data_IF_791221950688
#
_entry.id   IF_791221950688
#
_cell.length_a   1.000
_cell.length_b   1.000
_cell.length_c   1.000
_cell.angle_alpha   90.00
_cell.angle_beta   90.00
_cell.angle_gamma   90.00
#
_symmetry.space_group_name_H-M   'P 1'
#
loop_
_entity.id
_entity.type
_entity.pdbx_description
1 polymer ?
#
# COMPACT_ATOMS: atom_id res chain seq x y z
N UNK A 1 -45.47 48.17 -125.47
CA UNK A 1 -44.16 48.97 -124.15
C UNK A 1 -45.08 47.84 -123.16
N UNK A 2 -43.84 46.46 -122.87
CA UNK A 2 -44.84 46.03 -121.39
C UNK A 2 -44.23 46.88 -120.69
N UNK A 3 -44.98 47.38 -119.73
CA UNK A 3 -44.60 48.18 -118.79
C UNK A 3 -44.10 47.19 -117.97
N UNK A 4 -42.88 47.27 -117.30
CA UNK A 4 -42.44 45.90 -116.32
C UNK A 4 -43.71 46.41 -115.17
N UNK A 5 -44.41 45.37 -114.50
CA UNK A 5 -45.47 45.38 -113.82
C UNK A 5 -43.90 44.73 -112.30
N UNK A 6 -43.58 45.76 -112.01
CA UNK A 6 -42.89 45.24 -110.79
C UNK A 6 -43.60 45.27 -109.67
N UNK A 7 -43.46 44.02 -108.64
CA UNK A 7 -44.18 43.88 -107.85
C UNK A 7 -43.63 44.18 -106.62
N UNK A 8 -44.92 44.53 -105.24
CA UNK A 8 -44.35 44.72 -103.88
C UNK A 8 -44.18 43.89 -103.49
N UNK A 9 -43.31 43.09 -102.92
CA UNK A 9 -42.93 41.73 -101.74
C UNK A 9 -43.10 42.36 -100.80
N UNK A 10 -43.78 41.87 -100.03
CA UNK A 10 -44.05 42.20 -98.98
C UNK A 10 -43.40 40.64 -97.85
N UNK A 11 -42.83 40.55 -97.16
CA UNK A 11 -42.12 39.71 -96.08
C UNK A 11 -42.35 40.03 -94.73
N UNK A 12 -42.26 39.24 -93.87
CA UNK A 12 -42.30 38.82 -92.55
C UNK A 12 -40.93 39.36 -92.07
N UNK A 13 -40.29 39.92 -90.48
CA UNK A 13 -39.02 39.91 -89.71
C UNK A 13 -38.62 38.71 -90.04
N UNK A 14 -39.58 37.19 -89.98
CA UNK A 14 -38.76 36.06 -89.69
C UNK A 14 -37.93 36.02 -91.28
N UNK A 15 -38.40 36.56 -92.39
CA UNK A 15 -37.85 36.27 -93.72
C UNK A 15 -39.08 35.71 -94.73
N UNK A 16 -40.09 35.15 -94.33
CA UNK A 16 -41.34 34.31 -94.58
C UNK A 16 -42.02 35.28 -95.91
N UNK A 17 -41.85 35.44 -97.37
CA UNK A 17 -43.03 36.24 -98.06
C UNK A 17 -44.05 36.20 -97.64
N UNK A 18 -45.45 37.19 -97.40
CA UNK A 18 -47.00 36.80 -97.15
C UNK A 18 -47.50 37.70 -98.30
N UNK A 19 -47.47 38.32 -99.40
CA UNK A 19 -47.39 38.55 -100.52
C UNK A 19 -46.37 39.13 -101.82
N UNK A 20 -47.08 39.08 -102.81
CA UNK A 20 -46.27 39.78 -104.04
C UNK A 20 -47.46 40.29 -104.68
N UNK A 21 -47.47 41.69 -104.72
CA UNK A 21 -48.86 42.32 -105.42
C UNK A 21 -48.19 43.30 -106.29
N UNK A 22 -48.94 43.39 -107.42
CA UNK A 22 -48.33 44.76 -108.66
C UNK A 22 -48.41 45.48 -108.14
N UNK A 23 -47.72 46.66 -108.33
CA UNK A 23 -47.46 47.85 -108.11
C UNK A 23 -48.66 48.94 -108.75
N UNK A 24 -49.30 48.53 -109.60
CA UNK A 24 -50.57 48.93 -110.45
C UNK A 24 -51.85 48.75 -109.16
N UNK A 25 -51.82 47.84 -108.39
CA UNK A 25 -52.83 47.25 -107.47
C UNK A 25 -53.40 47.68 -107.00
N UNK A 26 -52.42 48.26 -105.73
CA UNK A 26 -52.56 49.38 -104.68
C UNK A 26 -51.41 50.28 -105.04
N UNK A 27 -52.20 51.63 -104.60
CA UNK A 27 -51.63 52.70 -104.63
C UNK A 27 -50.99 53.60 -103.38
N UNK A 28 -51.06 53.23 -102.22
CA UNK A 28 -50.79 53.69 -100.63
C UNK A 28 -50.58 52.43 -99.83
N UNK A 29 -49.88 52.81 -99.37
CA UNK A 29 -49.79 51.57 -97.61
C UNK A 29 -51.42 51.51 -97.04
N UNK A 30 -52.09 52.41 -97.16
CA UNK A 30 -53.21 51.80 -96.64
C UNK A 30 -54.20 51.23 -97.54
N UNK A 31 -53.94 50.93 -98.78
CA UNK A 31 -54.74 50.21 -99.84
C UNK A 31 -53.65 48.60 -99.33
N UNK A 32 -52.95 48.34 -99.13
CA UNK A 32 -51.57 47.66 -99.48
C UNK A 32 -52.18 46.72 -97.87
N UNK A 33 -52.19 47.46 -96.91
CA UNK A 33 -52.36 46.84 -95.53
C UNK A 33 -53.96 45.80 -95.29
N UNK A 34 -54.76 47.05 -96.38
CA UNK A 34 -56.27 46.13 -96.66
C UNK A 34 -56.43 45.00 -97.72
N UNK A 35 -55.48 45.39 -98.19
CA UNK A 35 -55.10 43.83 -99.40
C UNK A 35 -54.55 42.72 -98.45
N UNK A 36 -53.97 43.21 -97.73
CA UNK A 36 -53.11 42.27 -96.83
C UNK A 36 -54.03 41.70 -95.85
N UNK A 37 -54.54 42.24 -94.74
CA UNK A 37 -55.66 41.82 -93.88
C UNK A 37 -56.89 41.19 -94.24
N UNK A 38 -57.11 40.79 -96.00
CA UNK A 38 -57.74 39.61 -96.56
C UNK A 38 -57.52 38.15 -96.46
N UNK A 39 -55.82 38.36 -96.40
CA UNK A 39 -54.82 36.74 -96.68
C UNK A 39 -55.50 36.29 -94.74
N UNK A 40 -55.21 34.73 -95.34
CA UNK A 40 -55.56 34.52 -94.02
C UNK A 40 -54.49 34.43 -93.07
N UNK A 41 -54.56 34.22 -91.53
CA UNK A 41 -53.33 34.99 -90.07
C UNK A 41 -53.00 36.03 -90.43
N UNK A 42 -53.21 37.06 -91.46
CA UNK A 42 -53.05 38.39 -91.46
C UNK A 42 -54.12 39.61 -90.40
N UNK A 43 -53.57 39.88 -89.09
CA UNK A 43 -54.50 40.71 -88.60
C UNK A 43 -54.87 42.11 -89.40
N UNK A 44 -56.29 42.47 -88.63
CA UNK A 44 -56.85 43.94 -89.10
C UNK A 44 -55.67 45.12 -89.69
N UNK A 45 -55.56 45.87 -90.43
CA UNK A 45 -54.77 46.53 -90.62
C UNK A 45 -54.17 47.83 -89.90
N UNK A 46 -54.74 48.17 -89.14
CA UNK A 46 -54.15 48.91 -87.83
C UNK A 46 -53.47 48.09 -86.76
N UNK A 47 -53.38 46.78 -86.65
CA UNK A 47 -51.77 46.12 -86.19
C UNK A 47 -51.00 45.88 -87.48
N UNK A 48 -51.16 46.29 -88.39
CA UNK A 48 -50.03 46.29 -89.22
C UNK A 48 -48.87 47.14 -89.72
N UNK A 49 -47.86 47.09 -90.03
CA UNK A 49 -46.56 48.20 -89.58
C UNK A 49 -46.01 48.03 -91.40
N UNK A 50 -45.79 48.67 -91.93
CA UNK A 50 -45.00 48.36 -93.10
C UNK A 50 -43.70 49.29 -93.15
N UNK A 51 -42.57 48.56 -93.15
CA UNK A 51 -41.55 49.04 -93.21
C UNK A 51 -40.81 49.00 -94.39
N UNK A 52 -40.37 50.15 -94.78
CA UNK A 52 -39.02 50.34 -96.21
C UNK A 52 -37.63 50.54 -95.91
N UNK A 53 -36.67 49.37 -95.67
CA UNK A 53 -35.40 49.72 -95.33
C UNK A 53 -35.46 49.53 -93.68
N UNK A 54 -36.48 49.35 -93.00
CA UNK A 54 -36.34 49.17 -91.63
C UNK A 54 -37.16 50.71 -91.29
N UNK A 55 -37.47 51.56 -91.88
CA UNK A 55 -38.50 52.91 -91.83
C UNK A 55 -40.07 52.61 -91.81
N UNK A 56 -40.85 52.70 -91.12
CA UNK A 56 -42.28 52.78 -91.09
C UNK A 56 -42.79 54.12 -91.90
N UNK A 57 -43.98 53.58 -93.07
CA UNK A 57 -44.20 53.85 -94.29
C UNK A 57 -45.78 54.06 -93.48
N UNK A 58 -46.08 55.40 -92.87
CA UNK A 58 -47.16 55.97 -92.88
C UNK A 58 -48.37 55.91 -93.68
N UNK A 59 -49.83 55.18 -93.39
CA UNK A 59 -50.96 55.06 -94.25
C UNK A 59 -50.87 56.09 -95.73
N UNK A 60 -50.45 56.94 -95.92
CA UNK A 60 -50.88 57.79 -96.89
C UNK A 60 -49.60 57.88 -97.75
N UNK A 61 -48.56 57.40 -97.37
CA UNK A 61 -47.71 57.00 -98.23
C UNK A 61 -47.73 56.33 -99.56
N UNK A 62 -47.20 56.66 -100.78
CA UNK A 62 -47.74 56.02 -102.14
C UNK A 62 -46.63 55.20 -102.57
N UNK A 63 -47.16 54.23 -102.93
CA UNK A 63 -46.46 52.68 -103.16
C UNK A 63 -46.38 52.91 -105.03
N UNK A 64 -45.45 53.79 -105.78
CA UNK A 64 -45.27 54.24 -106.80
C UNK A 64 -44.30 53.06 -107.58
N UNK A 65 -43.70 52.42 -106.73
CA UNK A 65 -42.41 51.66 -107.31
C UNK A 65 -42.40 50.49 -106.78
N UNK A 66 -41.71 49.13 -107.52
CA UNK A 66 -41.56 48.09 -106.97
C UNK A 66 -40.38 48.26 -105.86
N UNK A 67 -40.79 47.67 -105.19
CA UNK A 67 -39.71 47.64 -103.67
C UNK A 67 -40.20 45.92 -102.93
N UNK A 68 -39.20 46.45 -101.75
CA UNK A 68 -38.88 45.05 -100.61
C UNK A 68 -39.43 45.93 -99.76
N UNK A 69 -41.04 45.24 -98.97
CA UNK A 69 -41.89 46.13 -97.78
C UNK A 69 -41.29 44.45 -96.71
N UNK A 70 -41.12 45.03 -94.93
CA UNK A 70 -41.19 44.39 -94.28
C UNK A 70 -42.76 44.80 -93.20
N UNK A 71 -43.80 43.63 -93.39
CA UNK A 71 -44.51 43.64 -92.36
C UNK A 71 -44.20 42.95 -91.62
N UNK A 72 -44.62 43.74 -89.79
CA UNK A 72 -44.54 43.77 -88.71
C UNK A 72 -45.72 43.46 -87.91
N UNK A 73 -46.23 42.83 -87.20
CA UNK A 73 -47.54 42.64 -86.83
C UNK A 73 -47.79 42.78 -85.37
N UNK A 74 -48.38 43.44 -85.07
CA UNK A 74 -48.24 44.29 -83.31
C UNK A 74 -49.56 43.47 -82.87
N UNK A 75 -48.83 43.23 -81.42
CA UNK A 75 -49.68 42.72 -80.18
C UNK A 75 -50.88 43.68 -79.94
N UNK A 76 -51.80 43.44 -79.27
CA UNK A 76 -52.76 44.49 -78.91
C UNK A 76 -52.08 45.34 -77.63
N UNK A 77 -52.07 46.85 -77.77
CA UNK A 77 -51.71 47.64 -76.74
C UNK A 77 -52.15 46.77 -75.03
N UNK A 78 -51.79 46.81 -74.29
CA UNK A 78 -52.29 47.30 -72.64
C UNK A 78 -53.15 48.65 -72.50
N UNK A 79 -54.32 48.66 -73.03
CA UNK A 79 -54.74 50.02 -72.96
C UNK A 79 -55.26 50.25 -71.56
N UNK A 80 -55.05 51.42 -70.78
CA UNK A 80 -55.86 51.56 -69.58
C UNK A 80 -57.33 52.04 -69.55
N UNK A 81 -57.91 51.74 -68.54
CA UNK A 81 -59.93 51.91 -68.62
C UNK A 81 -60.10 52.88 -69.01
N UNK A 82 -58.91 54.02 -68.78
CA UNK A 82 -59.59 55.70 -68.95
C UNK A 82 -59.36 55.63 -70.62
N UNK A 83 -58.33 54.80 -71.47
CA UNK A 83 -58.10 55.27 -72.90
C UNK A 83 -59.10 54.31 -73.58
N UNK A 84 -59.57 53.42 -73.09
CA UNK A 84 -60.76 52.68 -73.44
C UNK A 84 -62.23 53.50 -73.55
N UNK A 85 -62.14 54.16 -72.02
CA UNK A 85 -63.94 55.29 -71.98
C UNK A 85 -63.55 56.43 -72.90
N UNK A 86 -62.52 57.13 -73.53
CA UNK A 86 -61.66 57.87 -74.32
C UNK A 86 -62.21 57.59 -75.83
N UNK A 87 -61.82 56.45 -75.83
CA UNK A 87 -62.01 55.08 -77.59
C UNK A 87 -63.63 55.13 -78.04
N UNK A 88 -64.29 54.49 -76.49
CA UNK A 88 -65.82 54.98 -76.78
C UNK A 88 -66.48 55.62 -76.63
N UNK A 89 -66.32 56.93 -75.92
CA UNK A 89 -66.47 58.55 -76.39
C UNK A 89 -66.35 59.35 -77.63
N UNK A 90 -65.03 59.09 -78.51
CA UNK A 90 -64.72 59.22 -79.69
C UNK A 90 -65.85 58.17 -80.67
N UNK A 91 -65.90 56.87 -80.54
CA UNK A 91 -67.01 56.38 -81.33
C UNK A 91 -68.40 56.67 -80.84
N UNK A 92 -68.75 56.91 -79.83
CA UNK A 92 -70.16 57.59 -79.30
C UNK A 92 -70.49 59.18 -80.34
N UNK A 93 -69.52 59.99 -80.50
CA UNK A 93 -69.53 61.09 -81.10
C UNK A 93 -69.42 60.91 -82.57
N UNK A 94 -69.24 59.88 -83.07
CA UNK A 94 -68.81 59.80 -84.46
C UNK A 94 -67.71 60.25 -85.03
N UNK A 95 -66.78 60.89 -83.96
CA UNK A 95 -65.65 61.37 -84.75
C UNK A 95 -64.25 60.29 -85.34
N UNK A 96 -64.79 60.12 -86.97
CA UNK A 96 -63.89 59.46 -87.42
C UNK A 96 -62.43 59.33 -87.30
N UNK A 97 -61.86 60.43 -87.28
CA UNK A 97 -60.62 61.21 -86.83
C UNK A 97 -60.27 61.02 -85.83
N UNK A 98 -60.98 61.01 -84.81
CA UNK A 98 -59.68 60.60 -83.62
C UNK A 98 -60.09 59.00 -83.36
N UNK A 99 -61.00 57.86 -83.66
CA UNK A 99 -61.30 56.74 -83.43
C UNK A 99 -60.18 56.38 -84.73
N UNK A 100 -59.58 57.04 -85.87
CA UNK A 100 -58.97 56.39 -86.78
C UNK A 100 -57.37 56.80 -86.13
N UNK A 101 -57.44 57.97 -85.40
CA UNK A 101 -55.98 57.86 -84.54
C UNK A 101 -55.53 57.37 -83.54
N UNK A 102 -56.60 56.72 -82.59
CA UNK A 102 -56.92 55.93 -81.87
C UNK A 102 -56.67 54.15 -81.83
N UNK A 103 -56.91 53.91 -83.03
CA UNK A 103 -56.70 52.23 -83.71
C UNK A 103 -55.16 52.69 -84.50
N UNK A 104 -54.49 54.22 -84.83
CA UNK A 104 -53.17 53.95 -84.98
C UNK A 104 -52.76 53.18 -83.93
N UNK A 105 -52.75 53.45 -82.64
CA UNK A 105 -52.13 52.55 -81.51
C UNK A 105 -53.33 51.23 -81.58
N UNK A 106 -52.77 50.22 -81.48
CA UNK A 106 -53.16 48.10 -81.53
C UNK A 106 -54.18 48.08 -80.43
N UNK A 107 -55.24 49.06 -80.72
CA UNK A 107 -56.77 48.30 -79.34
C UNK A 107 -57.55 47.83 -79.99
N UNK A 108 -57.82 46.99 -78.77
CA UNK A 108 -58.68 46.16 -79.49
C UNK A 108 -60.42 46.49 -79.29
N UNK A 109 -60.87 46.21 -80.39
CA UNK A 109 -61.71 47.03 -81.32
C UNK A 109 -63.26 46.48 -79.66
N UNK A 110 -63.13 45.55 -79.28
CA UNK A 110 -63.87 44.77 -78.51
C UNK A 110 -63.78 44.75 -77.20
N UNK A 111 -62.90 46.13 -76.80
CA UNK A 111 -62.95 46.27 -75.07
C UNK A 111 -64.36 46.88 -74.85
N UNK A 112 -64.95 46.71 -73.38
CA UNK A 112 -66.05 47.18 -73.02
C UNK A 112 -65.33 47.91 -72.22
N UNK A 113 -66.43 49.34 -72.88
CA UNK A 113 -66.08 50.86 -71.86
C UNK A 113 -66.64 50.26 -70.67
N UNK A 114 -67.09 51.80 -69.80
CA UNK A 114 -67.62 51.90 -68.87
C UNK A 114 -69.21 51.36 -68.66
N UNK A 115 -69.73 51.70 -69.67
CA UNK A 115 -71.10 51.29 -69.88
C UNK A 115 -71.34 49.78 -70.31
N UNK A 116 -70.48 49.06 -70.32
CA UNK A 116 -69.95 47.52 -70.91
C UNK A 116 -70.55 47.31 -71.96
N UNK A 117 -70.51 48.37 -72.95
CA UNK A 117 -70.50 48.37 -74.39
C UNK A 117 -69.11 48.81 -75.32
N UNK A 118 -69.77 47.40 -76.22
CA UNK A 118 -67.74 47.57 -77.22
C UNK A 118 -68.35 49.08 -77.56
N UNK A 119 -67.03 49.56 -78.13
CA UNK A 119 -67.40 50.64 -79.15
C UNK A 119 -67.91 50.40 -80.61
N UNK A 120 -68.26 49.79 -81.33
CA UNK A 120 -69.08 49.28 -82.13
C UNK A 120 -70.57 49.08 -81.94
N UNK A 121 -71.02 48.80 -80.94
CA UNK A 121 -72.01 48.95 -80.54
C UNK A 121 -72.52 50.35 -80.45
N UNK A 122 -71.99 51.27 -79.30
CA UNK A 122 -72.31 52.74 -79.02
C UNK A 122 -72.05 53.32 -80.75
N UNK A 123 -70.96 53.14 -81.75
CA UNK A 123 -71.29 53.97 -82.73
C UNK A 123 -72.65 53.70 -84.22
N UNK A 124 -73.57 52.36 -83.60
CA UNK A 124 -74.00 52.04 -84.27
C UNK A 124 -75.71 52.78 -83.89
N UNK A 125 -75.69 52.70 -82.48
CA UNK A 125 -76.45 53.61 -82.14
C UNK A 125 -76.57 54.97 -82.28
N UNK A 126 -75.34 55.59 -82.47
CA UNK A 126 -75.10 57.32 -82.54
C UNK A 126 -75.92 57.36 -84.28
N UNK A 127 -76.35 56.75 -85.29
CA UNK A 127 -76.75 57.04 -86.04
C UNK A 127 -75.56 57.54 -87.45
N UNK A 128 -74.22 57.25 -87.36
CA UNK A 128 -72.89 57.62 -87.68
C UNK A 128 -72.58 56.65 -88.93
N UNK A 129 -73.27 55.82 -89.13
CA UNK A 129 -73.24 54.25 -89.40
C UNK A 129 -72.55 53.91 -90.66
N UNK A 130 -72.66 55.09 -91.99
CA UNK A 130 -71.86 55.40 -93.27
C UNK A 130 -70.26 54.87 -93.04
N UNK A 131 -69.81 55.56 -92.15
CA UNK A 131 -68.08 55.95 -92.34
C UNK A 131 -68.23 55.16 -91.19
N UNK A 132 -68.35 54.99 -90.20
CA UNK A 132 -68.05 54.17 -88.94
C UNK A 132 -68.11 52.87 -89.09
N UNK A 133 -69.32 52.51 -89.46
CA UNK A 133 -69.31 50.76 -90.16
C UNK A 133 -68.41 50.65 -90.85
N UNK A 134 -68.13 51.07 -92.34
CA UNK A 134 -66.84 51.07 -93.12
C UNK A 134 -65.96 51.04 -92.01
N UNK A 135 -65.28 51.92 -91.37
CA UNK A 135 -64.25 51.73 -90.59
C UNK A 135 -63.89 50.23 -89.36
N UNK A 136 -64.92 50.34 -89.01
CA UNK A 136 -64.76 49.11 -87.85
C UNK A 136 -65.71 47.68 -88.80
N UNK A 137 -65.90 47.83 -89.63
CA UNK A 137 -66.74 46.43 -90.68
C UNK A 137 -65.52 46.45 -91.31
N UNK A 138 -64.64 47.20 -91.99
CA UNK A 138 -63.31 46.83 -92.51
C UNK A 138 -62.35 46.05 -91.19
N UNK A 139 -62.75 46.23 -89.49
CA UNK A 139 -62.41 45.52 -88.48
C UNK A 139 -63.00 44.38 -87.91
N UNK A 140 -64.60 43.97 -88.83
CA UNK A 140 -65.16 42.67 -88.29
C UNK A 140 -66.67 42.53 -89.76
N UNK A 141 -66.23 41.61 -90.40
CA UNK A 141 -66.75 41.48 -91.42
C UNK A 141 -67.91 40.87 -91.53
N UNK A 142 -69.67 41.60 -91.55
CA UNK A 142 -70.97 40.85 -91.87
C UNK A 142 -71.37 41.39 -92.57
N UNK A 143 -72.41 41.02 -93.72
CA UNK A 143 -73.80 41.90 -94.70
C UNK A 143 -74.65 41.19 -94.88
N UNK A 144 -75.94 41.54 -95.22
CA UNK A 144 -77.16 40.92 -95.58
C UNK A 144 -77.94 42.21 -95.76
N UNK A 145 -78.90 41.58 -97.31
CA UNK A 145 -79.87 42.34 -98.20
C UNK A 145 -81.29 41.60 -98.13
N UNK A 146 -82.44 41.88 -98.53
CA UNK A 146 -83.31 41.23 -98.26
C UNK A 146 -84.51 41.39 -99.59
N UNK A 147 -85.80 40.29 -99.64
CA UNK A 147 -86.44 40.37 -100.69
C UNK A 147 -87.91 40.88 -100.72
N UNK A 148 -88.52 41.34 -101.08
CA UNK A 148 -89.96 42.00 -101.21
C UNK A 148 -91.20 40.94 -102.08
N UNK A 149 -92.32 41.05 -101.34
CA UNK A 149 -93.83 41.32 -102.51
C UNK A 149 -94.69 40.19 -102.80
N UNK A 150 -95.95 40.09 -102.74
CA UNK A 150 -96.80 40.75 -103.12
C UNK A 150 -98.04 40.59 -102.56
N UNK A 151 -99.03 41.63 -102.70
CA UNK A 151 -99.99 42.30 -101.98
C UNK A 151 -101.45 42.29 -102.36
N UNK A 152 -102.14 40.39 -102.82
CA UNK A 152 -103.45 40.53 -103.09
C UNK A 152 -103.87 39.51 -102.07
N UNK A 153 -103.86 39.10 -101.32
CA UNK A 153 -104.17 38.41 -100.25
C UNK A 153 -105.12 38.77 -99.30
N UNK A 154 -105.02 39.81 -99.33
CA UNK A 154 -104.88 40.37 -97.70
C UNK A 154 -106.17 40.94 -97.11
N UNK A 155 -107.01 40.48 -98.31
CA UNK A 155 -108.75 40.40 -97.35
C UNK A 155 -109.15 39.55 -96.30
N UNK A 156 -108.87 38.30 -97.00
CA UNK A 156 -108.80 37.02 -96.62
C UNK A 156 -107.77 36.54 -95.96
N UNK A 157 -106.67 37.26 -96.30
CA UNK A 157 -105.54 36.99 -94.72
C UNK A 157 -105.70 38.15 -93.96
N UNK A 158 -106.50 39.45 -93.81
CA UNK A 158 -106.91 40.22 -93.05
C UNK A 158 -108.09 39.62 -91.96
N UNK A 159 -108.86 38.75 -92.29
CA UNK A 159 -110.06 38.47 -91.38
C UNK A 159 -109.37 36.56 -90.99
N UNK A 160 -108.46 36.01 -91.57
CA UNK A 160 -107.04 34.93 -91.06
C UNK A 160 -106.58 35.44 -90.49
N UNK A 161 -105.42 36.49 -90.33
CA UNK A 161 -104.69 37.05 -89.60
C UNK A 161 -105.58 37.57 -88.28
N UNK A 162 -106.95 38.31 -88.28
CA UNK A 162 -107.82 38.80 -87.21
C UNK A 162 -107.83 37.22 -86.13
N UNK A 163 -108.04 36.07 -86.91
CA UNK A 163 -108.48 35.07 -86.10
C UNK A 163 -107.19 34.56 -85.60
N UNK A 164 -106.23 34.50 -86.46
CA UNK A 164 -105.01 34.18 -85.62
C UNK A 164 -104.25 34.81 -84.89
N UNK A 165 -104.34 36.28 -84.70
CA UNK A 165 -103.95 37.49 -83.76
C UNK A 165 -104.91 37.25 -82.44
N UNK A 166 -106.08 36.75 -82.50
CA UNK A 166 -106.88 36.24 -81.55
C UNK A 166 -106.06 35.44 -80.96
N UNK A 167 -106.37 34.32 -81.82
CA UNK A 167 -105.56 33.05 -81.17
C UNK A 167 -104.06 33.27 -80.67
N UNK A 168 -103.08 33.82 -80.64
CA UNK A 168 -101.78 34.23 -80.45
C UNK A 168 -101.67 35.32 -79.80
N UNK A 169 -102.60 35.84 -79.15
CA UNK A 169 -103.62 37.11 -78.34
C UNK A 169 -103.44 35.76 -77.04
N UNK A 170 -104.87 34.81 -77.23
CA UNK A 170 -105.01 34.12 -75.86
C UNK A 170 -103.92 32.98 -75.85
N UNK A 171 -102.87 32.56 -76.93
CA UNK A 171 -101.89 32.22 -76.12
C UNK A 171 -100.34 32.73 -75.85
N UNK A 172 -100.91 34.11 -76.15
CA UNK A 172 -99.19 35.35 -75.49
C UNK A 172 -100.04 35.22 -74.08
N UNK A 173 -101.08 35.44 -73.46
CA UNK A 173 -101.44 35.38 -72.52
C UNK A 173 -101.49 34.39 -71.50
N UNK A 174 -101.50 33.03 -72.29
CA UNK A 174 -101.68 31.77 -71.58
C UNK A 174 -100.03 31.74 -71.49
N UNK A 175 -98.86 32.07 -71.72
CA UNK A 175 -97.59 31.73 -71.83
C UNK A 175 -97.16 32.82 -71.24
N UNK A 176 -98.08 33.83 -70.97
CA UNK A 176 -97.72 35.16 -69.82
C UNK A 176 -98.23 34.83 -68.50
N UNK A 177 -99.21 33.73 -68.19
CA UNK A 177 -99.85 33.42 -67.11
C UNK A 177 -98.92 32.04 -66.81
N UNK A 178 -98.45 31.32 -67.43
CA UNK A 178 -97.15 29.93 -67.27
C UNK A 178 -96.04 30.72 -66.99
N UNK A 179 -95.42 32.03 -67.34
CA UNK A 179 -94.05 32.19 -67.55
C UNK A 179 -94.62 33.01 -65.98
N UNK A 180 -95.29 33.56 -65.42
CA UNK A 180 -95.81 34.31 -64.10
C UNK A 180 -95.83 33.19 -62.93
N UNK A 181 -96.21 32.29 -63.25
CA UNK A 181 -96.60 31.21 -62.16
C UNK A 181 -95.01 30.40 -62.33
N UNK A 182 -94.22 30.19 -63.37
CA UNK A 182 -92.92 29.63 -63.30
C UNK A 182 -92.07 30.10 -62.80
N UNK A 183 -92.16 31.59 -62.93
CA UNK A 183 -91.57 33.00 -61.77
C UNK A 183 -91.73 33.30 -60.81
N UNK A 184 -92.93 32.42 -60.15
CA UNK A 184 -93.11 32.43 -58.89
C UNK A 184 -92.78 31.43 -58.18
N UNK A 185 -93.08 30.08 -58.91
CA UNK A 185 -92.36 28.80 -58.62
C UNK A 185 -91.12 28.88 -58.17
N UNK A 186 -90.05 29.29 -59.33
CA UNK A 186 -88.88 29.53 -58.98
C UNK A 186 -88.02 30.56 -57.93
N UNK A 187 -89.09 32.15 -57.70
CA UNK A 187 -88.68 32.68 -56.55
C UNK A 187 -88.91 32.06 -55.00
N UNK A 188 -90.11 31.23 -55.11
CA UNK A 188 -90.50 30.38 -53.99
C UNK A 188 -89.01 29.29 -53.85
N UNK A 189 -88.84 28.77 -54.76
CA UNK A 189 -87.35 27.57 -54.55
C UNK A 189 -86.03 28.15 -54.25
N UNK A 190 -86.01 30.15 -54.91
CA UNK A 190 -84.93 30.73 -54.59
C UNK A 190 -84.75 30.82 -53.17
N UNK A 191 -85.61 31.45 -52.53
CA UNK A 191 -86.35 31.85 -51.05
C UNK A 191 -85.80 30.37 -50.56
N UNK A 192 -86.46 29.46 -50.66
CA UNK A 192 -86.16 28.10 -49.92
C UNK A 192 -84.81 27.79 -49.83
N UNK A 193 -84.03 27.59 -50.89
CA UNK A 193 -82.60 27.11 -50.88
C UNK A 193 -81.58 28.72 -50.67
N UNK A 194 -81.77 30.02 -50.27
CA UNK A 194 -81.44 30.64 -49.23
C UNK A 194 -81.31 30.79 -48.26
N UNK A 195 -82.54 30.28 -47.23
CA UNK A 195 -82.95 30.26 -46.00
C UNK A 195 -82.18 28.44 -45.90
N UNK A 196 -82.10 27.57 -46.63
CA UNK A 196 -81.10 26.28 -46.24
C UNK A 196 -79.98 26.79 -46.28
N UNK A 197 -79.77 27.52 -47.34
CA UNK A 197 -77.99 27.82 -47.02
C UNK A 197 -77.53 28.97 -45.67
N UNK A 198 -78.21 29.67 -45.70
CA UNK A 198 -78.41 30.40 -44.06
C UNK A 198 -78.04 29.64 -43.00
N UNK A 199 -78.76 28.74 -42.68
CA UNK A 199 -79.70 27.69 -42.09
C UNK A 199 -77.81 26.91 -41.81
N UNK A 200 -77.13 26.06 -42.93
CA UNK A 200 -76.01 25.72 -42.99
C UNK A 200 -74.74 26.44 -42.72
N UNK A 201 -75.00 27.64 -42.93
CA UNK A 201 -73.75 28.50 -42.79
C UNK A 201 -73.92 28.71 -41.32
N UNK A 202 -74.90 28.74 -40.56
CA UNK A 202 -74.79 29.00 -38.67
C UNK A 202 -74.61 27.71 -38.26
N UNK A 203 -74.82 26.51 -38.95
CA UNK A 203 -74.53 24.90 -38.50
C UNK A 203 -72.83 24.96 -38.54
N UNK A 204 -72.30 25.09 -39.50
CA UNK A 204 -71.33 25.32 -39.72
C UNK A 204 -70.15 26.13 -38.65
N UNK A 205 -71.18 27.73 -38.75
CA UNK A 205 -70.10 28.28 -37.87
C UNK A 205 -70.10 28.18 -36.39
N UNK A 206 -71.33 27.51 -36.13
CA UNK A 206 -71.19 26.75 -34.74
C UNK A 206 -70.40 26.21 -34.31
N UNK A 207 -70.29 24.73 -35.40
CA UNK A 207 -69.62 23.55 -35.57
C UNK A 207 -67.97 24.24 -35.77
N UNK A 208 -67.38 25.02 -36.16
CA UNK A 208 -66.12 25.72 -36.30
C UNK A 208 -65.69 26.45 -34.90
N UNK A 209 -66.94 26.76 -33.93
CA UNK A 209 -66.54 27.26 -33.22
C UNK A 209 -66.09 26.38 -31.78
N UNK A 210 -67.14 25.30 -32.06
CA UNK A 210 -66.72 24.06 -31.15
C UNK A 210 -65.70 23.32 -30.95
N UNK A 211 -64.96 23.34 -32.45
CA UNK A 211 -63.99 22.56 -32.85
C UNK A 211 -62.65 23.58 -32.23
N UNK A 212 -62.93 24.92 -32.53
CA UNK A 212 -61.74 25.77 -31.94
C UNK A 212 -61.58 25.95 -30.93
N UNK A 213 -62.78 26.08 -29.39
CA UNK A 213 -62.78 25.45 -28.15
C UNK A 213 -62.37 24.08 -27.73
N UNK A 214 -62.90 23.24 -28.53
CA UNK A 214 -62.04 21.76 -28.17
C UNK A 214 -60.57 22.03 -28.53
N UNK A 215 -59.87 22.64 -29.65
CA UNK A 215 -58.56 22.58 -29.78
C UNK A 215 -57.93 23.73 -28.58
N UNK A 216 -58.84 24.43 -28.23
CA UNK A 216 -57.85 25.19 -27.28
C UNK A 216 -57.69 24.96 -25.91
N UNK A 217 -58.86 23.77 -25.50
CA UNK A 217 -58.38 23.08 -24.23
C UNK A 217 -57.52 22.20 -24.75
N UNK A 218 -57.78 20.80 -25.61
CA UNK A 218 -56.75 20.33 -25.74
C UNK A 218 -54.88 20.27 -26.11
N UNK A 219 -55.13 22.20 -26.41
CA UNK A 219 -53.40 22.72 -26.21
C UNK A 219 -53.40 22.83 -24.95
N UNK A 220 -54.05 23.48 -24.21
CA UNK A 220 -53.68 24.00 -22.93
C UNK A 220 -53.64 22.72 -22.23
N UNK A 221 -54.27 21.69 -22.20
CA UNK A 221 -53.92 20.38 -21.69
C UNK A 221 -52.88 19.64 -21.92
N UNK A 222 -51.99 20.04 -23.22
CA UNK A 222 -50.87 19.30 -23.84
C UNK A 222 -49.89 20.32 -23.27
N UNK A 223 -49.98 21.42 -23.60
CA UNK A 223 -48.74 22.59 -22.18
C UNK A 223 -48.75 21.93 -21.11
N UNK A 224 -50.00 22.17 -20.71
CA UNK A 224 -49.77 21.48 -18.75
C UNK A 224 -48.97 20.36 -18.62
N UNK A 225 -49.40 19.12 -19.62
CA UNK A 225 -48.73 17.99 -19.27
C UNK A 225 -46.77 18.33 -19.53
N UNK A 226 -46.65 18.50 -20.65
CA UNK A 226 -45.22 19.05 -21.10
C UNK A 226 -44.68 20.02 -19.75
N UNK A 227 -45.47 20.94 -19.52
CA UNK A 227 -44.56 21.49 -18.05
C UNK A 227 -44.34 20.10 -17.01
N UNK A 228 -45.22 19.84 -16.55
CA UNK A 228 -44.99 18.48 -15.39
C UNK A 228 -44.47 17.42 -15.76
N UNK A 229 -44.12 17.07 -16.88
CA UNK A 229 -43.26 16.46 -17.26
C UNK A 229 -41.99 17.07 -17.50
N UNK A 230 -42.03 18.49 -17.55
CA UNK A 230 -40.52 18.90 -17.61
C UNK A 230 -40.01 18.81 -16.12
N UNK A 231 -40.92 19.50 -15.49
CA UNK A 231 -40.71 19.27 -13.77
C UNK A 231 -40.03 17.85 -13.20
N UNK A 232 -40.88 17.22 -13.66
CA UNK A 232 -41.13 15.55 -13.43
C UNK A 232 -39.20 15.40 -13.78
N UNK A 233 -39.24 15.54 -15.45
CA UNK A 233 -37.23 15.65 -15.77
C UNK A 233 -36.32 16.21 -15.12
N UNK A 234 -36.64 17.53 -14.59
CA UNK A 234 -35.64 18.15 -13.83
C UNK A 234 -35.25 17.75 -12.07
N UNK A 235 -36.92 17.12 -12.07
CA UNK A 235 -36.36 16.90 -9.74
C UNK A 235 -35.74 15.14 -10.13
N UNK A 236 -35.73 14.50 -11.41
CA UNK A 236 -35.36 13.00 -11.82
C UNK A 236 -33.59 13.44 -11.81
N UNK A 237 -33.77 14.20 -12.15
CA UNK A 237 -31.70 14.48 -13.27
C UNK A 237 -30.94 14.77 -11.77
N UNK A 238 -31.46 16.07 -10.98
CA UNK A 238 -31.44 16.95 -9.49
C UNK A 238 -31.13 15.37 -8.79
N UNK A 239 -32.00 14.59 -8.82
CA UNK A 239 -32.12 13.21 -7.58
C UNK A 239 -30.83 11.97 -8.27
N UNK A 240 -30.77 12.18 -9.08
CA UNK A 240 -29.38 11.41 -10.42
C UNK A 240 -27.75 12.07 -9.66
N UNK A 241 -28.29 13.09 -9.81
CA UNK A 241 -26.88 13.64 -9.31
C UNK A 241 -26.49 13.90 -8.16
N UNK A 242 -27.32 13.75 -7.08
CA UNK A 242 -27.30 13.80 -5.55
C UNK A 242 -26.88 12.12 -5.48
N UNK A 243 -27.33 11.30 -6.23
CA UNK A 243 -27.16 9.57 -6.29
C UNK A 243 -25.38 9.45 -6.86
N UNK A 244 -25.28 10.17 -7.71
CA UNK A 244 -23.73 10.39 -8.04
C UNK A 244 -23.19 10.57 -6.85
N UNK A 245 -23.47 11.62 -6.35
CA UNK A 245 -22.54 12.41 -5.27
C UNK A 245 -22.08 11.48 -4.37
N UNK A 246 -23.43 11.05 -3.74
CA UNK A 246 -23.21 10.08 -2.73
C UNK A 246 -22.47 8.82 -2.77
N UNK A 247 -22.63 8.13 -4.22
CA UNK A 247 -21.78 7.25 -4.80
C UNK A 247 -19.92 7.70 -4.74
N UNK A 248 -19.83 8.91 -4.86
CA UNK A 248 -18.18 8.92 -5.07
C UNK A 248 -18.09 9.16 -3.28
N UNK A 249 -18.87 9.69 -2.55
CA UNK A 249 -18.72 9.86 -1.31
C UNK A 249 -18.22 8.58 -0.46
N UNK A 250 -19.03 7.48 -1.15
CA UNK A 250 -18.74 6.37 -0.40
C UNK A 250 -17.63 5.42 -0.73
N UNK A 251 -17.45 6.08 -2.52
CA UNK A 251 -16.09 5.14 -2.87
C UNK A 251 -14.86 5.77 -2.25
N UNK A 252 -15.13 7.43 -1.93
CA UNK A 252 -13.59 7.85 -1.68
C UNK A 252 -13.79 7.26 -0.01
N UNK A 253 -14.81 7.01 0.94
CA UNK A 253 -14.71 6.30 2.58
C UNK A 253 -14.04 4.99 2.27
N UNK A 254 -14.76 4.26 1.03
CA UNK A 254 -14.21 2.85 0.65
C UNK A 254 -12.89 2.81 0.72
N UNK A 255 -12.15 3.89 0.17
CA UNK A 255 -10.61 4.30 -0.35
C UNK A 255 -9.58 4.29 1.10
N UNK A 256 -10.42 5.56 1.76
CA UNK A 256 -9.97 5.47 3.50
C UNK A 256 -9.76 4.39 3.85
N UNK A 257 -10.57 3.23 4.29
CA UNK A 257 -11.27 2.01 4.85
C UNK A 257 -9.75 1.03 4.00
N UNK A 258 -9.77 1.20 2.88
CA UNK A 258 -8.63 0.40 2.70
C UNK A 258 -7.21 0.67 2.80
N UNK A 259 -7.00 2.31 3.11
CA UNK A 259 -5.83 2.26 3.20
C UNK A 259 -5.29 2.54 4.98
N UNK A 260 -6.35 2.67 5.73
CA UNK A 260 -6.69 2.03 7.07
C UNK A 260 -6.35 0.87 7.62
N UNK A 261 -6.94 0.12 6.82
CA UNK A 261 -6.51 -1.42 6.74
C UNK A 261 -4.93 -1.82 6.56
N UNK A 262 -4.68 -1.76 5.08
CA UNK A 262 -2.94 -1.93 4.99
C UNK A 262 -2.04 -1.08 5.61
N UNK A 263 -2.32 -0.15 6.46
CA UNK A 263 -1.39 0.53 7.69
C UNK A 263 -1.75 0.01 8.63
N UNK A 264 -3.02 -0.78 8.92
CA UNK A 264 -3.00 -1.84 10.36
C UNK A 264 -2.43 -3.09 10.09
N UNK A 265 -2.48 -3.37 8.50
CA UNK A 265 -1.90 -5.18 8.31
C UNK A 265 -0.30 -4.67 8.52
N UNK A 266 0.29 -3.71 7.95
CA UNK A 266 2.00 -3.33 8.58
C UNK A 266 2.18 -3.02 10.02
N UNK A 267 1.09 -2.16 10.85
CA UNK A 267 1.72 -2.53 12.61
C UNK A 267 1.66 -3.66 12.83
N UNK A 268 0.62 -4.30 12.41
CA UNK A 268 0.48 -6.17 12.56
C UNK A 268 1.74 -6.87 11.97
N UNK A 269 2.17 -6.61 10.89
CA UNK A 269 3.65 -7.62 10.73
C UNK A 269 4.79 -6.72 11.26
N UNK A 270 4.69 -5.49 11.63
CA UNK A 270 6.01 -4.70 12.81
C UNK A 270 5.83 -5.58 14.24
N UNK A 271 4.75 -5.34 14.42
CA UNK A 271 4.60 -6.13 15.53
C UNK A 271 4.73 -7.37 16.11
N UNK A 272 4.35 -8.17 15.36
CA UNK A 272 4.51 -9.63 14.83
C UNK A 272 6.08 -9.94 14.47
N UNK A 273 6.59 -9.17 14.18
CA UNK A 273 8.83 -9.02 13.96
C UNK A 273 9.47 -9.06 14.73
N UNK A 274 8.58 -7.96 15.70
CA UNK A 274 8.86 -7.64 17.16
C UNK A 274 8.66 -8.62 18.13
N UNK A 275 7.44 -9.75 18.30
CA UNK A 275 7.22 -10.72 19.11
C UNK A 275 8.05 -11.43 18.58
N UNK A 276 8.59 -11.67 17.48
CA UNK A 276 9.44 -12.55 16.86
C UNK A 276 10.80 -12.64 17.27
N UNK A 277 11.45 -11.63 17.69
CA UNK A 277 12.74 -11.15 17.79
C UNK A 277 12.82 -11.12 19.64
N UNK A 278 11.78 -10.99 19.61
CA UNK A 278 11.06 -10.80 21.76
C UNK A 278 11.71 -12.68 22.17
N UNK A 279 10.73 -13.44 21.29
CA UNK A 279 10.97 -14.44 21.49
C UNK A 279 12.27 -15.22 21.30
N UNK A 280 12.98 -14.98 19.77
CA UNK A 280 14.43 -15.24 19.83
C UNK A 280 15.08 -14.69 21.13
N UNK A 281 15.15 -14.13 21.85
CA UNK A 281 15.76 -13.34 22.49
C UNK A 281 15.56 -13.86 24.08
N UNK A 282 14.41 -14.28 24.47
CA UNK A 282 14.11 -15.19 25.46
C UNK A 282 14.70 -16.44 25.36
N UNK A 283 14.37 -16.99 24.02
CA UNK A 283 15.50 -18.74 24.10
C UNK A 283 16.75 -18.12 24.33
N UNK A 284 17.37 -17.71 23.74
CA UNK A 284 18.68 -17.41 23.95
C UNK A 284 19.10 -17.11 25.16
N UNK A 285 18.33 -15.99 25.95
CA UNK A 285 18.31 -16.05 27.49
C UNK A 285 18.06 -17.62 28.26
N UNK A 286 17.02 -18.07 27.76
CA UNK A 286 17.13 -19.33 28.19
C UNK A 286 18.25 -20.71 28.50
N UNK A 287 18.58 -20.46 26.82
CA UNK A 287 19.87 -20.84 26.75
C UNK A 287 21.57 -21.19 27.54
N UNK A 288 21.33 -19.13 27.50
CA UNK A 288 22.22 -18.63 28.27
C UNK A 288 22.16 -18.94 30.00
N UNK A 289 21.13 -19.40 30.94
CA UNK A 289 20.39 -19.73 32.17
C UNK A 289 21.00 -20.86 32.13
N UNK A 290 20.80 -22.19 31.46
CA UNK A 290 21.17 -23.34 31.38
C UNK A 290 22.62 -23.53 31.05
N UNK A 291 22.94 -22.91 30.21
CA UNK A 291 24.81 -22.79 30.46
C UNK A 291 25.18 -22.64 31.75
N UNK A 292 24.70 -21.14 32.46
CA UNK A 292 25.12 -20.78 33.59
C UNK A 292 25.02 -21.49 34.77
N UNK A 293 23.85 -22.32 34.88
CA UNK A 293 23.84 -23.48 35.60
C UNK A 293 24.60 -24.89 35.72
N UNK A 294 25.07 -25.01 34.19
CA UNK A 294 25.91 -26.10 33.78
C UNK A 294 27.26 -25.78 34.68
N UNK A 295 27.48 -24.20 34.38
CA UNK A 295 28.53 -23.92 35.11
C UNK A 295 29.18 -23.61 36.14
N UNK A 296 27.84 -23.62 37.45
CA UNK A 296 27.74 -23.70 38.42
C UNK A 296 27.72 -24.91 39.16
N UNK A 297 27.07 -25.84 38.95
CA UNK A 297 27.06 -27.12 39.10
C UNK A 297 28.25 -27.65 38.90
N UNK A 298 29.35 -27.52 38.26
CA UNK A 298 30.25 -27.90 37.80
C UNK A 298 31.31 -27.38 38.48
N UNK A 299 31.46 -25.89 38.69
CA UNK A 299 31.84 -25.43 39.83
C UNK A 299 31.72 -25.75 41.47
N UNK A 300 30.92 -26.08 41.56
CA UNK A 300 30.09 -27.23 43.00
C UNK A 300 30.56 -28.31 43.21
N UNK A 301 31.15 -28.90 41.79
CA UNK A 301 31.17 -30.29 42.09
C UNK A 301 32.79 -30.27 42.03
N UNK A 302 33.32 -29.49 41.51
CA UNK A 302 35.34 -29.14 42.01
C UNK A 302 35.31 -28.41 43.24
N UNK A 303 34.31 -27.61 43.54
CA UNK A 303 34.61 -27.07 44.77
C UNK A 303 34.81 -28.51 46.16
N UNK A 304 33.23 -29.29 45.61
CA UNK A 304 33.32 -30.32 47.27
C UNK A 304 34.50 -30.94 46.74
N UNK A 305 34.98 -31.57 45.67
CA UNK A 305 36.61 -32.00 45.42
C UNK A 305 37.34 -31.45 45.69
N UNK A 306 37.62 -30.52 45.93
CA UNK A 306 38.81 -29.52 46.89
C UNK A 306 38.52 -29.74 48.14
N UNK A 307 37.42 -29.35 48.51
CA UNK A 307 37.00 -29.78 50.25
C UNK A 307 37.59 -31.04 50.74
N UNK A 308 37.10 -32.19 49.76
CA UNK A 308 37.46 -33.48 50.31
C UNK A 308 38.91 -33.85 49.85
N UNK A 309 39.53 -33.17 49.28
CA UNK A 309 41.27 -33.09 49.01
C UNK A 309 41.81 -32.93 50.13
N UNK A 310 41.24 -31.14 50.26
CA UNK A 310 41.77 -30.93 51.99
C UNK A 310 41.39 -31.45 52.98
N UNK A 311 40.26 -32.17 53.19
CA UNK A 311 39.79 -33.12 54.43
C UNK A 311 40.94 -34.26 54.72
N UNK A 312 41.06 -34.73 52.90
CA UNK A 312 42.01 -35.70 53.43
C UNK A 312 43.40 -35.40 53.50
N UNK A 313 44.05 -34.44 53.33
CA UNK A 313 45.42 -33.73 53.69
C UNK A 313 45.55 -33.31 54.98
N UNK A 314 44.25 -32.56 55.62
CA UNK A 314 44.08 -32.26 56.70
C UNK A 314 44.36 -34.02 57.81
N UNK A 315 43.25 -34.91 57.09
CA UNK A 315 43.70 -36.39 58.17
C UNK A 315 45.07 -37.02 58.20
N UNK A 316 45.31 -36.40 56.72
CA UNK A 316 46.76 -37.46 56.77
C UNK A 316 47.40 -36.50 57.68
N UNK A 317 47.95 -34.81 57.60
CA UNK A 317 48.61 -34.13 58.58
C UNK A 317 47.91 -34.75 59.39
N UNK A 318 47.00 -34.86 60.38
CA UNK A 318 46.53 -34.97 62.27
C UNK A 318 46.85 -36.51 62.04
N UNK A 319 47.00 -37.70 61.33
CA UNK A 319 47.32 -38.75 61.07
C UNK A 319 49.02 -38.69 61.73
N UNK A 320 49.91 -38.26 60.22
CA UNK A 320 51.21 -37.42 60.56
C UNK A 320 51.68 -36.97 61.91
N UNK A 321 50.67 -35.96 62.74
CA UNK A 321 50.57 -35.34 64.03
C UNK A 321 50.53 -36.52 65.52
N UNK A 322 50.06 -37.24 65.51
CA UNK A 322 49.49 -38.57 66.13
C UNK A 322 50.92 -39.74 65.94
N UNK A 323 51.65 -39.64 64.76
CA UNK A 323 52.52 -40.08 65.32
C UNK A 323 54.19 -39.99 65.45
N UNK A 324 53.96 -38.52 65.10
CA UNK A 324 55.23 -37.35 66.11
C UNK A 324 54.92 -38.26 66.97
N UNK A 325 53.92 -37.52 67.58
CA UNK A 325 53.41 -37.87 68.82
C UNK A 325 53.91 -38.89 70.23
N UNK A 326 52.92 -40.09 68.94
CA UNK A 326 53.66 -41.25 69.56
C UNK A 326 55.16 -41.69 69.56
N UNK A 327 56.22 -40.98 68.27
CA UNK A 327 57.15 -41.61 68.37
C UNK A 327 57.90 -40.45 69.28
N UNK A 328 57.61 -39.03 69.59
CA UNK A 328 57.94 -38.16 71.03
C UNK A 328 57.56 -38.97 72.39
N UNK A 329 56.42 -39.43 72.48
CA UNK A 329 56.25 -40.35 74.21
C UNK A 329 57.66 -41.36 73.86
N UNK A 330 57.69 -42.22 73.03
CA UNK A 330 58.65 -43.23 73.28
C UNK A 330 59.98 -42.71 73.23
N UNK A 331 60.55 -41.78 72.64
CA UNK A 331 61.69 -41.22 73.14
C UNK A 331 61.44 -40.19 74.24
N UNK A 332 60.25 -40.24 74.66
CA UNK A 332 61.00 -39.90 76.45
C UNK A 332 60.23 -40.58 77.37
N UNK A 333 59.81 -41.80 77.29
CA UNK A 333 59.78 -42.97 77.76
C UNK A 333 61.43 -43.92 77.51
N UNK A 334 62.13 -43.83 76.46
CA UNK A 334 63.70 -44.07 75.72
C UNK A 334 64.59 -43.14 77.00
N UNK A 335 64.34 -42.03 77.15
CA UNK A 335 65.17 -41.07 78.04
C UNK A 335 64.62 -41.08 79.44
N UNK A 336 63.50 -41.42 80.26
CA UNK A 336 63.45 -42.38 81.42
C UNK A 336 63.94 -43.62 81.43
N UNK A 337 64.08 -44.37 81.19
CA UNK A 337 64.68 -45.45 81.59
C UNK A 337 66.27 -45.07 81.12
N UNK A 338 66.64 -44.47 80.26
CA UNK A 338 68.18 -44.06 80.27
C UNK A 338 68.39 -43.33 81.66
N UNK A 339 67.54 -42.07 81.95
CA UNK A 339 67.53 -41.93 83.42
C UNK A 339 67.34 -42.49 84.70
N UNK A 340 66.82 -43.47 84.77
CA UNK A 340 66.35 -44.32 85.62
C UNK A 340 67.64 -45.35 85.51
N UNK A 341 68.43 -45.75 84.45
CA UNK A 341 69.34 -46.30 84.11
C UNK A 341 70.64 -45.43 84.81
N UNK A 342 70.77 -44.43 84.38
CA UNK A 342 72.18 -43.59 85.08
C UNK A 342 72.21 -43.69 86.45
N UNK A 343 70.71 -43.14 86.94
CA UNK A 343 70.51 -43.63 88.82
C UNK A 343 70.82 -44.86 89.13
N UNK A 344 70.10 -45.85 88.64
CA UNK A 344 71.15 -46.90 88.99
C UNK A 344 72.31 -47.30 89.21
N UNK A 345 73.21 -46.73 87.99
CA UNK A 345 74.53 -46.67 87.82
C UNK A 345 74.90 -45.81 88.63
N UNK A 346 74.68 -44.82 89.17
CA UNK A 346 75.05 -43.84 90.23
C UNK A 346 75.39 -44.64 91.59
N UNK A 347 73.76 -44.87 92.02
CA UNK A 347 74.07 -45.33 93.31
C UNK A 347 75.25 -46.89 93.41
N UNK A 348 75.05 -47.31 91.90
CA UNK A 348 75.93 -48.72 92.57
C UNK A 348 77.23 -48.37 92.46
N UNK A 349 77.59 -46.99 91.64
CA UNK A 349 79.13 -45.73 92.06
C UNK A 349 79.85 -45.68 93.21
N UNK A 350 78.26 -45.16 94.21
CA UNK A 350 78.06 -44.68 95.59
C UNK A 350 78.16 -45.79 96.46
N UNK A 351 77.97 -46.92 96.52
CA UNK A 351 78.15 -48.27 96.79
C UNK A 351 79.50 -48.51 96.83
N UNK A 352 80.17 -48.54 95.57
CA UNK A 352 81.45 -49.30 95.33
C UNK A 352 82.43 -47.98 96.05
N UNK A 353 82.07 -46.63 96.21
CA UNK A 353 82.83 -45.79 96.60
C UNK A 353 82.51 -45.83 98.15
N UNK A 354 81.48 -46.08 98.90
CA UNK A 354 81.36 -46.57 100.36
C UNK A 354 81.76 -47.94 100.88
N UNK A 355 82.34 -49.09 100.11
CA UNK A 355 82.60 -50.18 100.15
C UNK A 355 84.58 -49.60 99.87
N UNK A 356 85.06 -49.11 99.21
CA UNK A 356 86.48 -48.43 98.60
C UNK A 356 86.90 -48.01 100.25
N UNK A 357 86.02 -47.09 100.36
CA UNK A 357 86.46 -46.20 101.93
C UNK A 357 86.17 -47.23 103.04
N UNK A 358 85.56 -48.53 103.02
CA UNK A 358 85.04 -48.79 104.44
C UNK A 358 86.73 -49.74 104.24
N UNK A 359 87.36 -50.46 102.79
CA UNK A 359 88.45 -51.18 102.88
C UNK A 359 89.76 -50.16 103.18
N UNK A 360 89.88 -49.09 102.70
CA UNK A 360 90.79 -47.93 103.15
C UNK A 360 90.55 -47.83 104.84
N UNK A 361 89.92 -47.62 105.44
CA UNK A 361 89.96 -47.93 106.72
C UNK A 361 90.62 -49.00 107.44
N UNK A 362 89.71 -50.10 107.20
CA UNK A 362 90.63 -51.63 107.28
C UNK A 362 91.97 -51.73 107.26
N UNK A 363 92.80 -51.29 106.08
CA UNK A 363 93.51 -51.42 105.88
C UNK A 363 94.75 -50.26 106.69
N UNK A 364 94.48 -49.10 107.43
CA UNK A 364 94.77 -47.98 108.17
C UNK A 364 94.94 -48.80 109.66
N UNK A 365 93.44 -49.65 109.89
CA UNK A 365 93.79 -49.91 111.23
C UNK A 365 94.48 -51.12 111.20
N UNK A 366 94.96 -52.37 110.17
CA UNK A 366 95.73 -53.09 110.40
C UNK A 366 97.42 -53.19 109.94
N UNK A 367 97.64 -51.70 109.65
CA UNK A 367 98.87 -51.01 109.68
C UNK A 367 99.08 -50.66 111.04
N UNK A 368 98.26 -50.12 111.81
CA UNK A 368 98.60 -49.61 113.00
C UNK A 368 98.77 -50.71 113.94
N UNK A 369 98.23 -51.87 113.68
CA UNK A 369 98.13 -53.36 114.59
C UNK A 369 99.71 -53.71 114.42
N UNK A 370 100.28 -53.59 113.38
CA UNK A 370 101.34 -53.83 112.60
C UNK A 370 102.67 -53.49 113.52
N UNK A 371 102.57 -51.93 113.90
CA UNK A 371 103.21 -51.13 114.29
C UNK A 371 103.51 -51.83 115.99
N UNK A 372 102.30 -51.69 116.81
CA UNK A 372 102.07 -51.89 117.79
C UNK A 372 102.87 -53.13 117.84
N UNK A 373 102.58 -54.50 117.22
CA UNK A 373 103.13 -55.86 116.96
C UNK A 373 105.18 -55.43 116.81
N UNK A 374 105.21 -54.49 116.26
CA UNK A 374 106.66 -54.57 116.42
C UNK A 374 107.52 -54.13 117.28
N UNK A 375 106.89 -52.69 117.98
CA UNK A 375 107.32 -52.36 118.94
C UNK A 375 107.17 -53.20 120.46
N UNK A 376 106.11 -54.24 120.55
CA UNK A 376 106.07 -55.24 121.56
C UNK A 376 107.54 -56.31 120.91
N UNK A 377 107.87 -56.42 119.64
CA UNK A 377 109.00 -57.45 119.34
C UNK A 377 110.21 -56.72 119.66
N UNK A 378 110.34 -55.80 119.48
CA UNK A 378 111.52 -54.91 119.76
C UNK A 378 111.86 -54.87 121.69
N UNK A 379 110.83 -54.71 122.27
CA UNK A 379 111.01 -54.82 123.63
C UNK A 379 111.11 -56.00 123.95
N UNK A 380 111.01 -57.45 123.26
CA UNK A 380 111.31 -58.37 123.84
C UNK A 380 112.98 -58.63 123.45
N UNK A 381 113.87 -58.24 122.21
CA UNK A 381 114.91 -58.35 121.62
C UNK A 381 115.94 -58.03 122.64
N UNK A 382 115.28 -56.49 123.51
CA UNK A 382 116.34 -55.67 124.37
C UNK A 382 116.20 -56.61 125.75
N UNK A 383 114.77 -57.19 126.09
CA UNK A 383 114.82 -58.33 127.15
C UNK A 383 115.46 -59.30 127.34
N UNK A 384 115.67 -59.72 125.70
CA UNK A 384 116.80 -61.23 126.13
C UNK A 384 118.17 -60.68 125.86
N UNK A 385 118.69 -59.55 125.33
CA UNK A 385 120.02 -59.31 125.54
C UNK A 385 120.67 -58.69 126.66
N UNK A 386 119.65 -58.29 127.73
CA UNK A 386 120.02 -58.06 129.31
C UNK A 386 120.19 -59.29 129.86
N UNK A 387 118.76 -60.62 129.40
CA UNK A 387 119.26 -62.06 129.68
C UNK A 387 120.95 -62.96 129.46
N UNK A 388 120.87 -62.89 128.53
CA UNK A 388 122.22 -63.03 128.18
C UNK A 388 123.30 -62.74 128.60
N UNK A 389 123.27 -61.20 128.97
CA UNK A 389 124.59 -60.77 129.66
C UNK A 389 124.85 -61.63 130.93
N UNK A 390 124.05 -61.36 131.87
CA UNK A 390 123.31 -62.36 133.13
C UNK A 390 123.71 -63.12 133.12
N UNK A 391 123.55 -64.26 131.77
CA UNK A 391 124.12 -65.41 131.79
C UNK A 391 125.85 -65.58 131.92
N UNK A 392 126.23 -64.52 131.52
CA UNK A 392 127.91 -64.59 131.15
C UNK A 392 128.67 -64.28 131.98
N UNK A 393 127.98 -62.95 132.82
CA UNK A 393 128.53 -63.29 134.22
C UNK A 393 128.68 -64.04 135.57
N UNK A 394 127.62 -65.00 135.13
CA UNK A 394 127.42 -66.16 135.96
C UNK A 394 128.22 -67.30 136.04
N UNK A 395 128.55 -67.53 134.39
CA UNK A 395 129.80 -68.31 134.26
C UNK A 395 130.90 -68.60 134.73
N UNK A 396 131.17 -66.92 134.87
CA UNK A 396 132.78 -66.54 134.81
C UNK A 396 132.81 -66.65 136.57
N UNK A 397 132.14 -66.79 137.50
CA UNK A 397 132.08 -66.36 138.75
C UNK A 397 132.25 -68.15 139.31
N UNK A 398 131.56 -69.28 137.87
CA UNK A 398 131.67 -70.72 138.30
C UNK A 398 132.97 -71.18 138.50
N UNK A 399 133.91 -70.61 137.53
CA UNK A 399 135.10 -71.09 137.39
C UNK A 399 136.02 -70.51 137.99
N UNK A 400 135.47 -69.29 139.25
CA UNK A 400 136.83 -68.98 140.57
C UNK A 400 136.61 -69.64 141.51
N UNK A 401 135.70 -70.16 141.79
CA UNK A 401 135.21 -71.03 143.50
C UNK A 401 136.27 -72.32 143.55
N UNK A 402 136.60 -72.98 142.45
CA UNK A 402 137.17 -74.12 143.01
C UNK A 402 138.49 -74.14 143.44
N UNK A 403 139.10 -73.16 144.20
CA UNK A 403 140.47 -73.18 144.67
C UNK A 403 140.55 -72.36 145.61
N UNK A 404 140.06 -72.65 147.10
CA UNK A 404 139.88 -72.03 148.35
C UNK A 404 139.36 -72.81 148.80
N UNK A 405 140.01 -73.77 150.09
CA UNK A 405 139.21 -74.56 151.00
C UNK A 405 138.56 -74.05 151.97
N UNK A 406 138.33 -75.24 152.89
CA UNK A 406 137.72 -75.54 154.48
C UNK A 406 136.35 -75.15 154.55
N UNK A 407 135.91 -76.47 155.20
CA UNK A 407 134.82 -76.50 155.78
C UNK A 407 132.85 -75.53 155.70
N UNK A 408 132.14 -76.25 154.81
CA UNK A 408 131.21 -76.56 155.39
C UNK A 408 130.20 -76.69 154.18
N UNK A 409 130.34 -77.90 153.71
CA UNK A 409 129.88 -78.52 152.00
C UNK A 409 128.11 -78.98 151.87
N UNK A 410 127.88 -79.08 153.38
CA UNK A 410 126.51 -79.65 153.46
C UNK A 410 124.71 -78.90 153.46
N UNK A 411 125.24 -77.66 153.44
CA UNK A 411 124.25 -76.27 153.12
C UNK A 411 124.01 -75.75 151.89
N UNK A 412 124.72 -75.91 150.63
CA UNK A 412 125.35 -75.42 149.38
C UNK A 412 124.42 -75.93 148.58
N UNK A 413 124.48 -77.34 148.72
CA UNK A 413 123.89 -78.55 147.59
C UNK A 413 122.32 -78.45 147.24
N UNK A 414 121.41 -78.06 148.36
CA UNK A 414 120.14 -78.04 148.72
C UNK A 414 119.59 -76.86 147.17
N UNK A 415 120.51 -75.78 147.72
CA UNK A 415 120.00 -73.98 146.71
C UNK A 415 120.03 -74.30 145.62
N UNK A 416 120.62 -74.86 144.81
CA UNK A 416 121.50 -75.35 143.59
C UNK A 416 120.58 -76.13 142.53
N UNK A 417 119.76 -77.43 143.16
CA UNK A 417 119.10 -78.04 143.03
C UNK A 417 117.83 -77.65 142.34
N UNK A 418 117.08 -76.43 143.66
CA UNK A 418 115.83 -76.05 143.32
C UNK A 418 115.94 -74.89 141.68
N UNK A 419 117.42 -74.25 141.59
CA UNK A 419 117.44 -73.38 140.56
C UNK A 419 117.66 -74.37 138.96
N UNK A 420 117.87 -75.30 139.42
CA UNK A 420 118.21 -75.62 137.99
C UNK A 420 117.15 -76.39 137.63
N UNK A 421 115.75 -76.60 138.11
CA UNK A 421 114.81 -77.08 137.75
C UNK A 421 113.65 -75.89 137.15
N UNK A 422 113.77 -74.64 137.83
CA UNK A 422 113.19 -73.53 136.87
C UNK A 422 113.77 -73.26 136.23
N UNK A 423 114.81 -73.04 135.63
CA UNK A 423 115.50 -72.72 134.48
C UNK A 423 115.16 -73.94 133.45
N UNK A 424 114.79 -75.08 133.46
CA UNK A 424 114.50 -76.31 132.68
C UNK A 424 112.89 -76.13 132.27
N UNK A 425 111.94 -75.53 132.96
CA UNK A 425 110.97 -74.99 132.85
C UNK A 425 110.42 -73.66 132.38
N UNK A 426 111.05 -72.89 132.42
CA UNK A 426 111.12 -71.63 131.81
C UNK A 426 111.71 -71.91 130.07
N UNK A 427 112.84 -72.51 129.95
CA UNK A 427 113.19 -73.07 128.46
C UNK A 427 112.59 -73.92 127.98
N UNK A 428 111.54 -74.90 128.35
CA UNK A 428 110.61 -75.69 128.16
C UNK A 428 109.36 -75.06 127.69
N UNK A 429 108.77 -73.57 128.63
CA UNK A 429 107.59 -73.05 128.36
C UNK A 429 107.90 -72.01 127.14
N UNK A 430 109.30 -71.41 127.10
CA UNK A 430 109.41 -70.98 125.77
C UNK A 430 109.51 -71.30 124.23
N UNK A 431 109.90 -72.72 124.23
CA UNK A 431 110.25 -73.20 122.97
C UNK A 431 108.43 -73.70 122.98
N UNK A 432 107.74 -73.97 123.71
CA UNK A 432 105.95 -74.21 123.47
C UNK A 432 105.55 -72.76 122.52
N UNK A 433 105.58 -71.66 123.27
CA UNK A 433 105.24 -70.46 122.38
C UNK A 433 105.92 -70.28 121.47
N UNK A 434 107.25 -70.45 121.06
CA UNK A 434 107.89 -69.86 119.56
C UNK A 434 107.38 -71.14 118.77
N UNK A 435 106.70 -72.23 119.20
CA UNK A 435 105.92 -73.58 118.06
C UNK A 435 104.59 -72.85 117.91
N UNK A 436 103.67 -72.04 118.93
CA UNK A 436 103.13 -71.54 118.95
C UNK A 436 103.12 -70.72 117.92
N UNK A 437 103.64 -69.10 117.84
CA UNK A 437 103.81 -68.55 116.85
C UNK A 437 104.34 -68.77 115.29
N UNK A 438 105.22 -69.90 115.40
CA UNK A 438 105.58 -69.92 114.13
C UNK A 438 104.09 -70.59 113.52
N UNK A 439 103.46 -71.22 114.58
CA UNK A 439 101.80 -71.40 113.46
C UNK A 439 101.28 -70.17 113.04
N UNK A 440 101.04 -69.50 113.76
CA UNK A 440 99.88 -67.87 113.79
C UNK A 440 101.16 -67.24 112.09
N UNK A 441 102.45 -67.59 112.16
CA UNK A 441 102.96 -67.24 110.95
C UNK A 441 102.62 -67.86 110.02
N UNK A 442 102.86 -69.38 109.66
CA UNK A 442 102.19 -70.14 108.57
C UNK A 442 100.89 -69.69 108.43
N UNK A 443 99.81 -69.39 108.88
CA UNK A 443 98.36 -69.12 108.67
C UNK A 443 98.00 -67.95 108.06
N UNK A 444 99.19 -66.67 108.63
CA UNK A 444 99.19 -65.38 108.06
C UNK A 444 99.40 -65.83 106.59
N UNK A 445 100.65 -66.21 106.67
CA UNK A 445 101.21 -66.50 105.07
C UNK A 445 100.21 -67.30 104.28
N UNK A 446 99.33 -67.87 104.91
CA UNK A 446 98.23 -68.60 103.82
C UNK A 446 96.81 -68.06 103.50
N UNK A 447 97.06 -66.60 104.88
CA UNK A 447 95.99 -65.68 104.02
C UNK A 447 96.12 -65.07 103.51
N UNK A 448 97.27 -64.63 103.57
CA UNK A 448 97.44 -63.63 102.06
C UNK A 448 98.11 -64.25 101.14
N UNK A 449 98.13 -65.49 100.86
CA UNK A 449 98.27 -66.09 99.72
C UNK A 449 96.89 -65.98 99.28
N UNK A 450 95.25 -66.52 99.80
CA UNK A 450 93.86 -66.93 99.38
C UNK A 450 93.48 -65.28 99.32
N UNK A 451 93.79 -64.17 100.04
CA UNK A 451 93.88 -62.65 99.39
C UNK A 451 94.31 -62.40 97.86
N UNK A 452 95.57 -62.76 97.74
CA UNK A 452 96.17 -62.51 96.01
C UNK A 452 95.30 -63.29 95.32
N UNK A 453 95.37 -64.58 95.74
CA UNK A 453 93.98 -65.42 94.89
C UNK A 453 92.96 -64.63 94.19
N UNK A 454 92.34 -64.09 95.23
CA UNK A 454 90.95 -63.23 94.94
C UNK A 454 90.72 -62.24 94.45
N UNK A 455 92.37 -61.62 94.57
CA UNK A 455 92.89 -60.33 93.79
C UNK A 455 93.11 -60.82 92.47
N UNK A 456 93.55 -61.76 92.03
CA UNK A 456 93.97 -62.18 90.58
C UNK A 456 92.35 -62.46 89.91
N UNK A 457 91.30 -63.17 90.79
CA UNK A 457 90.02 -63.70 89.99
C UNK A 457 89.29 -62.18 89.84
N UNK A 458 89.56 -61.41 91.04
CA UNK A 458 88.89 -60.08 90.03
C UNK A 458 89.38 -59.14 89.21
N UNK A 459 90.78 -59.11 88.86
CA UNK A 459 91.36 -58.67 87.81
C UNK A 459 91.37 -59.27 86.15
N UNK A 460 91.28 -60.74 86.56
CA UNK A 460 91.24 -61.37 84.98
C UNK A 460 89.58 -61.93 84.08
N UNK A 461 88.39 -61.96 85.41
CA UNK A 461 87.60 -62.34 84.72
C UNK A 461 86.63 -60.87 84.00
N UNK A 462 87.07 -60.11 83.29
CA UNK A 462 86.21 -59.33 82.33
C UNK A 462 86.52 -58.61 80.73
N UNK A 463 86.83 -59.72 80.05
CA UNK A 463 86.56 -59.78 78.67
C UNK A 463 86.29 -60.86 78.17
N UNK A 464 84.77 -60.81 77.65
CA UNK A 464 84.32 -62.19 76.50
C UNK A 464 82.34 -62.08 76.97
N UNK A 465 81.94 -61.27 76.11
CA UNK A 465 80.80 -61.56 75.00
C UNK A 465 79.68 -61.12 75.34
N UNK A 466 79.01 -60.11 75.19
CA UNK A 466 77.79 -60.53 74.06
C UNK A 466 77.49 -58.80 73.37
#
# INVERSE_FOLDING_TARGET
MQLDEGMLRVTKLSGEEVASIAVGEVRDVRSLKRRLSKLPGVPPRFRQRLLLNGRELEDAAELGSPMDLQLVLLAFADVSRTEVDKFTAAARRGSAAEVEAMLQLPHDPNLLGANGSAALVLASLAGVMLRFVRLLSDADGSNVAPAVAKEQEHSASLDSAKAQLKTAKDEAVAKEQELSASLDSAKAQLKTAKDEAAAKEQELSASLESVKAQLRTARDEATAKEQELSASLESAKAKSLDLETQLRASKDEAAEILAAQASGNQVAESLGAKLAASEAHAASLEGRISDLEAQLAAARDEAQSESRRRDDKEQALQAKSSDLEAQLAAAREQVATHQTAQVSGNQVAEQLQGQLRASEKRCADLESDKLQLLEKLRAHEEALGTAQQRCAELEADKQAAATAGSADAAKAEAALQSKAAEAQRESERLRAENAGLERDVVDLARMLSELKAAVHQYAGGGIGGS
#
